data_IF_734060081993
#
_entry.id   IF_734060081993
#
_cell.length_a   1.000
_cell.length_b   1.000
_cell.length_c   1.000
_cell.angle_alpha   90.00
_cell.angle_beta   90.00
_cell.angle_gamma   90.00
#
_symmetry.space_group_name_H-M   'P 1'
#
loop_
_entity.id
_entity.type
_entity.pdbx_description
1 polymer ?
#
# COMPACT_ATOMS: atom_id res chain seq x y z
N UNK A 1 -43.85 30.11 39.69
CA UNK A 1 -42.72 31.33 40.03
C UNK A 1 -42.75 31.51 41.70
N UNK A 2 -41.65 30.78 42.30
CA UNK A 2 -41.22 31.27 43.28
C UNK A 2 -40.48 32.75 43.93
N UNK A 3 -40.92 32.69 45.09
CA UNK A 3 -40.31 34.14 45.50
C UNK A 3 -39.23 33.65 45.99
N UNK A 4 -38.11 34.63 45.98
CA UNK A 4 -36.30 34.28 46.57
C UNK A 4 -35.67 35.62 47.20
N UNK A 5 -35.78 35.34 48.61
CA UNK A 5 -35.20 36.13 49.59
C UNK A 5 -33.30 36.20 49.23
N UNK A 6 -32.81 37.29 48.99
CA UNK A 6 -31.69 37.92 48.67
C UNK A 6 -30.76 38.73 49.72
N UNK A 7 -29.85 38.49 50.21
CA UNK A 7 -29.31 39.70 50.62
C UNK A 7 -27.80 40.34 50.36
N UNK A 8 -27.71 41.23 50.28
CA UNK A 8 -26.64 42.10 49.61
C UNK A 8 -25.93 43.25 49.93
N UNK A 9 -24.61 43.44 50.75
CA UNK A 9 -24.40 44.66 51.31
C UNK A 9 -25.04 44.94 52.67
N UNK A 10 -25.51 43.80 53.22
CA UNK A 10 -26.49 44.33 54.61
C UNK A 10 -28.01 44.82 54.12
N UNK A 11 -28.59 44.32 52.55
CA UNK A 11 -30.14 44.59 52.47
C UNK A 11 -30.47 43.73 51.96
N UNK A 12 -31.90 43.35 52.18
CA UNK A 12 -32.47 42.46 51.67
C UNK A 12 -33.56 42.61 50.50
N UNK A 13 -33.66 42.16 49.28
CA UNK A 13 -34.25 42.03 48.29
C UNK A 13 -35.27 40.73 47.92
N UNK A 14 -36.19 41.24 47.62
CA UNK A 14 -37.21 39.90 47.46
C UNK A 14 -37.05 39.94 45.91
N UNK A 15 -36.83 39.02 44.87
CA UNK A 15 -36.84 38.73 43.43
C UNK A 15 -38.28 37.60 43.30
N UNK A 16 -38.58 37.30 42.20
CA UNK A 16 -39.52 36.47 41.44
C UNK A 16 -39.02 35.92 40.13
N UNK A 17 -38.75 34.23 40.13
CA UNK A 17 -37.94 33.98 39.27
C UNK A 17 -38.74 32.31 38.71
N UNK A 18 -38.34 32.22 37.41
CA UNK A 18 -38.98 30.97 37.13
C UNK A 18 -39.12 29.68 37.52
N UNK A 19 -39.97 28.75 37.94
CA UNK A 19 -39.12 27.04 37.95
C UNK A 19 -38.14 26.80 37.97
N UNK A 20 -36.79 26.68 39.03
CA UNK A 20 -35.50 25.56 38.82
C UNK A 20 -34.38 26.78 38.35
N UNK A 21 -34.90 28.21 38.76
CA UNK A 21 -33.89 29.39 38.70
C UNK A 21 -33.48 29.83 40.37
N UNK A 22 -34.33 29.50 41.30
CA UNK A 22 -33.66 29.58 42.52
C UNK A 22 -32.08 29.97 42.88
N UNK A 23 -31.89 28.41 42.82
CA UNK A 23 -30.27 28.20 42.83
C UNK A 23 -29.59 28.68 42.38
N UNK A 24 -29.54 28.83 41.12
CA UNK A 24 -28.98 30.40 40.07
C UNK A 24 -28.99 31.70 40.41
N UNK A 25 -30.27 32.13 40.67
CA UNK A 25 -30.35 33.84 41.54
C UNK A 25 -29.47 33.53 43.08
N UNK A 26 -29.46 32.77 43.48
CA UNK A 26 -28.40 32.85 45.11
C UNK A 26 -26.93 32.72 44.65
N UNK A 27 -26.91 31.94 44.15
CA UNK A 27 -25.23 32.09 43.66
C UNK A 27 -24.83 32.96 42.79
N UNK A 28 -25.76 33.83 42.14
CA UNK A 28 -25.28 35.21 41.46
C UNK A 28 -25.41 36.20 42.81
N UNK A 29 -26.21 35.90 43.36
CA UNK A 29 -26.60 36.95 44.96
C UNK A 29 -25.05 36.82 45.87
N UNK A 30 -24.64 35.75 45.91
CA UNK A 30 -23.75 35.28 46.69
C UNK A 30 -22.45 36.18 45.94
N UNK A 31 -22.03 35.76 44.49
CA UNK A 31 -20.75 35.95 43.68
C UNK A 31 -21.31 37.76 44.28
N UNK A 32 -21.88 38.79 44.09
CA UNK A 32 -21.98 39.99 43.93
C UNK A 32 -21.41 40.39 45.66
N UNK A 33 -22.18 39.86 46.40
CA UNK A 33 -22.12 40.49 47.69
C UNK A 33 -20.46 39.87 48.10
N UNK A 34 -19.99 38.94 47.60
CA UNK A 34 -18.43 39.07 47.87
C UNK A 34 -17.57 40.09 47.32
N UNK A 35 -18.26 41.01 45.90
CA UNK A 35 -17.29 41.38 45.23
C UNK A 35 -17.91 43.20 46.17
N UNK A 36 -18.85 43.26 46.61
CA UNK A 36 -19.45 44.54 47.75
C UNK A 36 -18.91 44.54 48.80
N UNK A 37 -18.60 43.74 49.51
CA UNK A 37 -17.82 43.61 50.83
C UNK A 37 -16.66 44.56 50.78
N UNK A 38 -15.89 44.50 50.45
CA UNK A 38 -14.82 45.53 49.94
C UNK A 38 -14.84 47.03 49.74
N UNK A 39 -15.89 47.35 49.17
CA UNK A 39 -16.53 48.12 48.76
C UNK A 39 -17.13 49.53 49.40
N UNK A 40 -17.65 48.80 50.37
CA UNK A 40 -18.56 49.58 51.33
C UNK A 40 -18.18 51.35 51.75
N UNK A 41 -19.11 52.03 52.29
CA UNK A 41 -20.50 52.37 52.38
C UNK A 41 -21.70 52.82 51.47
N UNK A 42 -20.85 53.37 50.58
CA UNK A 42 -21.93 54.15 49.08
C UNK A 42 -22.46 52.96 48.55
N UNK A 43 -23.37 52.32 48.78
CA UNK A 43 -24.51 50.97 48.71
C UNK A 43 -24.75 51.14 46.88
N UNK A 44 -25.41 52.28 46.61
CA UNK A 44 -25.48 51.63 44.69
C UNK A 44 -24.32 52.27 43.74
N UNK A 45 -23.73 52.96 44.24
CA UNK A 45 -22.40 52.76 43.07
C UNK A 45 -21.45 51.58 43.58
N UNK A 46 -21.26 50.95 44.52
CA UNK A 46 -20.07 50.07 45.26
C UNK A 46 -21.18 48.74 44.43
N UNK A 47 -22.64 48.89 44.55
CA UNK A 47 -23.05 47.69 43.81
C UNK A 47 -23.14 47.60 42.65
N UNK A 48 -23.56 48.48 41.93
CA UNK A 48 -22.96 48.88 40.72
C UNK A 48 -21.39 48.25 39.79
N UNK A 49 -20.77 49.01 40.63
CA UNK A 49 -19.55 48.14 40.59
C UNK A 49 -19.17 46.37 40.87
N UNK A 50 -19.61 45.86 42.17
CA UNK A 50 -19.86 44.61 42.31
C UNK A 50 -20.39 43.94 40.72
N UNK A 51 -21.50 44.05 40.60
CA UNK A 51 -22.12 43.72 39.11
C UNK A 51 -21.23 43.53 38.40
N UNK A 52 -20.58 44.64 38.01
CA UNK A 52 -19.41 44.70 36.79
C UNK A 52 -18.31 43.90 36.84
N UNK A 53 -18.16 43.90 38.08
CA UNK A 53 -17.10 42.85 38.25
C UNK A 53 -17.74 41.04 38.20
N UNK A 54 -18.43 40.71 39.01
CA UNK A 54 -19.53 39.65 38.58
C UNK A 54 -19.51 39.36 37.22
N UNK A 55 -19.63 40.47 35.91
CA UNK A 55 -19.55 40.00 35.09
C UNK A 55 -18.42 39.63 34.18
N UNK A 56 -17.23 40.43 34.20
CA UNK A 56 -16.31 40.39 34.24
C UNK A 56 -15.95 38.84 34.12
N UNK A 57 -16.09 38.40 35.45
CA UNK A 57 -15.65 37.31 35.82
C UNK A 57 -16.45 35.78 35.27
N UNK A 58 -17.48 36.48 34.68
CA UNK A 58 -18.35 35.33 33.91
C UNK A 58 -17.62 35.21 32.41
N UNK A 59 -17.72 36.79 31.86
CA UNK A 59 -16.72 36.90 30.59
C UNK A 59 -15.36 36.30 30.47
N UNK A 60 -14.94 36.46 31.96
CA UNK A 60 -13.09 35.48 31.86
C UNK A 60 -13.42 34.21 31.65
N UNK A 61 -14.68 33.63 32.53
CA UNK A 61 -14.62 32.03 32.79
C UNK A 61 -15.27 31.22 31.60
N UNK A 62 -15.81 32.15 30.57
CA UNK A 62 -16.02 32.13 29.19
C UNK A 62 -15.28 32.00 28.34
N UNK A 63 -14.14 32.73 28.83
CA UNK A 63 -13.10 33.28 27.23
C UNK A 63 -13.77 33.78 26.41
N UNK A 64 -14.93 34.45 26.67
CA UNK A 64 -15.21 35.29 25.60
C UNK A 64 -14.91 37.08 26.12
N UNK A 65 -13.96 37.92 24.75
CA UNK A 65 -14.73 39.22 25.30
C UNK A 65 -15.88 39.78 25.26
N UNK A 66 -16.05 40.84 26.13
CA UNK A 66 -17.15 41.43 26.71
C UNK A 66 -17.77 42.41 25.16
N UNK A 67 -18.80 41.88 24.83
CA UNK A 67 -19.30 42.70 23.34
C UNK A 67 -18.95 41.78 22.10
N UNK A 68 -18.26 40.81 22.54
CA UNK A 68 -18.35 39.69 21.29
C UNK A 68 -19.45 38.21 21.47
N UNK A 69 -20.20 37.49 20.60
CA UNK A 69 -21.05 37.02 20.74
C UNK A 69 -20.32 35.74 20.34
N UNK A 70 -20.79 34.42 21.61
CA UNK A 70 -20.23 33.01 21.66
C UNK A 70 -20.28 32.60 20.20
N UNK A 71 -21.59 32.66 19.56
CA UNK A 71 -21.32 32.44 18.48
C UNK A 71 -20.67 32.38 17.54
N UNK A 72 -20.34 33.65 17.13
CA UNK A 72 -19.19 34.16 16.20
C UNK A 72 -17.77 33.68 16.51
N UNK A 73 -17.25 33.27 17.80
CA UNK A 73 -16.13 32.36 18.04
C UNK A 73 -16.05 31.31 17.62
N UNK A 74 -16.96 30.27 18.41
CA UNK A 74 -17.35 28.87 17.49
C UNK A 74 -17.05 29.09 16.11
N UNK A 75 -18.00 29.64 15.33
CA UNK A 75 -18.28 29.85 13.63
C UNK A 75 -16.81 30.01 13.44
N UNK A 76 -15.61 31.01 14.10
CA UNK A 76 -14.51 31.62 14.03
C UNK A 76 -13.53 29.70 13.62
N UNK A 77 -13.51 29.71 15.05
CA UNK A 77 -12.57 28.03 15.03
C UNK A 77 -12.81 27.15 14.36
N UNK A 78 -14.19 27.11 13.92
CA UNK A 78 -15.26 25.66 12.98
C UNK A 78 -14.12 26.33 11.42
N UNK A 79 -14.26 27.64 11.02
CA UNK A 79 -14.37 28.07 10.02
C UNK A 79 -12.18 27.56 9.37
N UNK A 80 -11.54 27.88 10.56
CA UNK A 80 -9.99 27.77 10.75
C UNK A 80 -9.82 26.11 10.42
N UNK A 81 -10.36 25.36 11.07
CA UNK A 81 -10.69 23.78 11.23
C UNK A 81 -10.72 23.55 10.07
N UNK A 82 -11.91 23.89 9.51
CA UNK A 82 -11.90 23.39 8.02
C UNK A 82 -11.04 24.12 6.93
N UNK A 83 -11.11 25.17 7.04
CA UNK A 83 -9.43 25.77 6.08
C UNK A 83 -8.16 24.91 6.38
N UNK A 84 -7.57 24.47 7.57
CA UNK A 84 -6.82 23.45 7.72
C UNK A 84 -7.30 22.09 7.15
N UNK A 85 -8.06 21.65 7.04
CA UNK A 85 -8.91 20.62 6.61
C UNK A 85 -8.31 20.30 4.78
N UNK A 86 -9.11 21.32 4.49
CA UNK A 86 -8.86 21.45 3.34
C UNK A 86 -7.52 22.15 2.42
N UNK A 87 -6.37 22.57 2.90
CA UNK A 87 -5.25 22.57 3.08
C UNK A 87 -4.32 21.30 3.04
N UNK A 88 -4.60 20.61 3.76
CA UNK A 88 -4.52 19.12 3.82
C UNK A 88 -4.74 18.22 2.71
N UNK A 89 -6.18 18.43 2.54
CA UNK A 89 -6.77 17.96 1.43
C UNK A 89 -6.20 18.26 -0.17
N UNK A 90 -5.74 19.34 -0.25
CA UNK A 90 -5.51 19.88 -1.54
C UNK A 90 -3.79 19.42 -1.69
N UNK A 91 -2.99 19.26 -0.17
CA UNK A 91 -2.14 19.10 -0.72
C UNK A 91 -1.45 17.19 -0.97
N UNK A 92 -2.43 16.76 -0.67
CA UNK A 92 -2.63 15.22 -0.78
C UNK A 92 -3.24 14.92 -1.62
N UNK A 93 -4.04 15.99 -2.60
CA UNK A 93 -4.23 15.53 -4.14
C UNK A 93 -3.15 15.80 -5.12
N UNK A 94 -2.65 17.38 -4.75
CA UNK A 94 -1.14 17.47 -5.27
C UNK A 94 -0.11 16.50 -5.57
N UNK A 95 0.00 15.49 -4.62
CA UNK A 95 1.35 14.44 -4.03
C UNK A 95 0.15 13.19 -4.86
N UNK A 96 -0.88 12.96 -5.05
CA UNK A 96 -1.65 11.62 -5.39
C UNK A 96 -1.31 11.86 -7.36
N UNK A 97 -1.75 13.38 -7.56
CA UNK A 97 -1.45 13.70 -8.99
C UNK A 97 -0.26 13.51 -9.72
N UNK A 98 0.72 14.16 -9.18
CA UNK A 98 2.13 13.63 -8.98
C UNK A 98 2.87 12.15 -9.11
N UNK A 99 2.08 11.40 -7.92
CA UNK A 99 2.71 10.25 -8.04
C UNK A 99 1.71 9.63 -8.93
N UNK A 100 0.50 9.43 -9.49
CA UNK A 100 0.45 8.91 -10.94
C UNK A 100 0.64 9.50 -12.11
N UNK A 101 1.09 10.59 -12.25
CA UNK A 101 1.92 11.72 -13.23
C UNK A 101 2.99 10.58 -13.36
N UNK A 102 3.97 9.59 -12.64
CA UNK A 102 5.15 9.05 -12.62
C UNK A 102 4.57 7.63 -12.73
N UNK A 103 3.47 6.83 -12.18
CA UNK A 103 3.12 6.00 -13.08
C UNK A 103 3.00 5.71 -14.26
N UNK A 104 2.38 6.61 -14.90
CA UNK A 104 1.74 6.61 -15.98
C UNK A 104 3.54 6.72 -16.90
N UNK A 105 4.30 7.32 -16.84
CA UNK A 105 5.08 7.56 -17.25
C UNK A 105 5.99 6.15 -16.86
N UNK A 106 6.42 5.01 -16.00
CA UNK A 106 7.01 4.24 -15.79
C UNK A 106 6.36 2.94 -16.30
N UNK A 107 4.72 2.98 -16.41
CA UNK A 107 3.87 2.15 -17.12
C UNK A 107 4.19 2.41 -19.04
N UNK A 108 4.67 3.52 -19.80
CA UNK A 108 4.98 3.56 -20.62
C UNK A 108 6.20 3.14 -21.17
N UNK A 109 7.22 3.50 -20.16
CA UNK A 109 8.62 3.14 -20.80
C UNK A 109 8.15 1.39 -20.46
N UNK A 110 7.86 1.31 -19.26
CA UNK A 110 8.11 -0.64 -19.05
C UNK A 110 7.52 -1.47 -20.36
N UNK A 111 6.34 -0.22 -21.17
CA UNK A 111 5.45 -1.35 -22.50
C UNK A 111 6.07 -1.12 -23.69
N UNK A 112 7.23 0.10 -23.73
CA UNK A 112 8.21 0.55 -24.34
C UNK A 112 9.08 -0.69 -24.48
N UNK A 113 9.84 -0.54 -23.59
CA UNK A 113 10.70 -1.68 -23.40
C UNK A 113 10.22 -3.26 -23.29
N UNK A 114 8.89 -3.38 -22.99
CA UNK A 114 8.52 -5.17 -23.55
C UNK A 114 8.65 -4.92 -24.98
N UNK A 115 7.73 -3.85 -25.60
CA UNK A 115 7.78 -3.84 -26.92
C UNK A 115 9.15 -4.36 -28.08
N UNK A 116 9.87 -3.64 -27.57
CA UNK A 116 11.58 -3.85 -27.65
C UNK A 116 12.08 -4.84 -27.69
N UNK A 117 11.44 -5.54 -26.72
CA UNK A 117 12.11 -6.91 -26.08
C UNK A 117 11.12 -7.82 -27.19
N UNK A 118 10.12 -7.69 -27.16
CA UNK A 118 9.25 -8.79 -28.23
C UNK A 118 9.74 -8.61 -29.93
N UNK A 119 9.94 -7.67 -30.29
CA UNK A 119 10.55 -7.38 -31.36
C UNK A 119 12.35 -8.18 -31.80
N UNK A 120 12.79 -7.77 -30.14
CA UNK A 120 13.90 -8.45 -30.74
C UNK A 120 14.07 -9.72 -30.32
N UNK A 121 13.14 -10.71 -30.04
CA UNK A 121 13.06 -12.04 -29.80
C UNK A 121 12.33 -12.54 -31.26
N UNK A 122 11.09 -11.78 -31.90
CA UNK A 122 11.04 -11.86 -32.74
C UNK A 122 11.70 -12.09 -33.71
N UNK A 123 12.83 -11.30 -34.15
CA UNK A 123 13.95 -10.74 -35.22
C UNK A 123 15.46 -12.32 -34.73
N UNK A 124 15.54 -12.29 -33.40
CA UNK A 124 16.40 -13.15 -33.21
C UNK A 124 15.65 -14.80 -33.46
N UNK A 125 14.07 -15.05 -33.44
CA UNK A 125 13.84 -16.03 -34.05
C UNK A 125 13.90 -16.20 -35.36
N UNK A 126 13.53 -14.91 -36.54
CA UNK A 126 13.43 -15.23 -37.55
C UNK A 126 15.05 -15.49 -38.10
N UNK A 127 16.09 -14.89 -37.70
CA UNK A 127 17.00 -14.90 -38.24
C UNK A 127 17.36 -16.41 -37.71
N UNK A 128 17.34 -17.09 -36.91
CA UNK A 128 17.50 -18.67 -36.33
C UNK A 128 16.48 -19.31 -37.39
N UNK A 129 15.74 -19.21 -37.37
CA UNK A 129 14.75 -20.01 -38.90
C UNK A 129 15.39 -19.89 -40.00
N UNK A 130 15.85 -18.55 -40.29
CA UNK A 130 16.38 -18.72 -41.60
C UNK A 130 17.94 -19.33 -41.82
N UNK A 131 18.43 -19.41 -40.67
CA UNK A 131 19.65 -20.43 -40.34
C UNK A 131 19.80 -21.69 -40.76
N UNK A 132 18.36 -21.95 -40.21
CA UNK A 132 18.21 -23.59 -39.93
C UNK A 132 17.70 -23.91 -41.55
N UNK A 133 16.79 -23.12 -42.12
CA UNK A 133 16.37 -22.93 -43.71
C UNK A 133 17.42 -23.26 -44.55
N UNK A 134 18.72 -22.29 -44.38
CA UNK A 134 20.03 -22.31 -45.29
C UNK A 134 20.86 -24.21 -44.46
N UNK A 135 20.46 -24.13 -43.98
CA UNK A 135 21.29 -25.80 -43.04
C UNK A 135 21.31 -26.70 -43.88
N UNK A 136 19.57 -26.74 -43.84
CA UNK A 136 19.29 -27.92 -44.22
C UNK A 136 18.68 -27.86 -45.78
N UNK A 137 18.82 -26.71 -46.39
CA UNK A 137 19.23 -26.51 -48.23
C UNK A 137 20.63 -27.20 -48.28
N UNK A 138 21.60 -26.93 -47.64
CA UNK A 138 22.95 -27.47 -47.71
C UNK A 138 23.08 -28.92 -47.54
N UNK A 139 22.22 -29.30 -46.43
CA UNK A 139 22.29 -30.56 -46.31
C UNK A 139 21.62 -31.46 -47.43
N UNK A 140 20.27 -30.91 -47.84
CA UNK A 140 19.90 -31.75 -48.65
C UNK A 140 20.96 -31.34 -50.25
N UNK A 141 21.34 -30.19 -50.57
CA UNK A 141 22.39 -30.71 -51.53
C UNK A 141 23.68 -31.24 -51.76
N UNK A 142 24.20 -31.59 -50.06
CA UNK A 142 24.88 -32.32 -50.18
C UNK A 142 24.64 -34.33 -49.82
N UNK A 143 23.71 -34.68 -49.43
CA UNK A 143 22.97 -35.90 -49.74
C UNK A 143 22.72 -36.07 -51.22
N UNK A 144 21.93 -35.57 -51.95
CA UNK A 144 21.98 -35.38 -53.70
C UNK A 144 23.32 -35.43 -54.32
N UNK A 145 24.60 -34.68 -54.01
CA UNK A 145 26.02 -34.93 -54.13
C UNK A 145 26.26 -36.37 -54.24
N UNK A 146 26.02 -36.90 -52.90
CA UNK A 146 26.45 -37.99 -52.14
C UNK A 146 25.86 -38.97 -53.25
N UNK A 147 24.73 -38.94 -53.40
CA UNK A 147 23.69 -40.06 -54.15
C UNK A 147 24.18 -39.87 -55.74
N UNK A 148 24.24 -38.79 -56.07
CA UNK A 148 25.64 -38.81 -57.27
C UNK A 148 26.57 -39.55 -57.48
N UNK A 149 27.19 -39.43 -56.36
CA UNK A 149 28.67 -39.60 -56.15
C UNK A 149 28.48 -41.50 -56.51
N UNK A 150 27.76 -41.85 -55.65
CA UNK A 150 27.01 -43.65 -55.90
C UNK A 150 26.76 -43.99 -57.18
N UNK A 151 28.04 -44.14 -58.26
CA UNK A 151 27.68 -44.74 -59.06
C UNK A 151 29.49 -44.59 -60.17
N UNK A 152 30.25 -45.76 -59.54
CA UNK A 152 30.26 -46.27 -60.62
C UNK A 152 30.45 -48.08 -60.13
N UNK A 153 29.40 -48.95 -60.75
CA UNK A 153 29.42 -50.28 -60.80
C UNK A 153 29.58 -50.98 -59.66
N UNK A 154 28.23 -51.92 -59.43
CA UNK A 154 28.65 -53.22 -58.82
C UNK A 154 27.40 -53.96 -57.87
N UNK A 155 26.24 -54.56 -58.57
CA UNK A 155 25.47 -55.59 -57.49
C UNK A 155 26.68 -56.47 -57.40
N UNK A 156 27.09 -56.96 -55.80
CA UNK A 156 27.35 -57.87 -55.39
C UNK A 156 27.41 -57.68 -53.49
N UNK A 157 26.73 -58.25 -52.82
CA UNK A 157 26.97 -59.33 -51.49
C UNK A 157 27.98 -57.83 -50.81
N UNK A 158 27.47 -56.90 -49.50
CA UNK A 158 27.78 -56.18 -48.74
C UNK A 158 27.34 -57.17 -47.26
N UNK A 159 26.60 -58.20 -47.50
CA UNK A 159 26.58 -59.37 -46.41
C UNK A 159 28.01 -60.07 -45.52
N UNK A 160 28.17 -59.00 -45.26
CA UNK A 160 29.60 -59.37 -44.12
C UNK A 160 29.86 -60.96 -44.58
N UNK A 161 30.89 -61.59 -45.28
CA UNK A 161 31.16 -62.95 -45.56
C UNK A 161 32.97 -62.58 -45.02
N UNK A 162 32.56 -62.09 -43.96
CA UNK A 162 34.37 -62.29 -42.71
C UNK A 162 34.20 -63.68 -42.43
N UNK A 163 35.15 -64.34 -43.73
CA UNK A 163 35.85 -65.83 -43.26
C UNK A 163 35.82 -66.04 -41.74
N UNK A 164 36.43 -64.83 -40.89
CA UNK A 164 36.65 -64.80 -39.27
C UNK A 164 35.98 -64.77 -38.39
N UNK A 165 34.47 -64.26 -38.88
CA UNK A 165 33.72 -64.20 -37.93
C UNK A 165 33.16 -65.50 -37.33
N UNK A 166 32.51 -66.56 -37.88
CA UNK A 166 32.45 -67.93 -37.57
C UNK A 166 32.97 -68.57 -36.65
N UNK A 167 34.49 -68.83 -36.84
CA UNK A 167 35.43 -68.88 -36.09
C UNK A 167 35.49 -68.01 -34.50
N UNK A 168 35.39 -66.86 -34.85
CA UNK A 168 35.21 -65.49 -33.68
C UNK A 168 33.85 -66.12 -32.43
N UNK A 169 32.87 -66.37 -33.28
CA UNK A 169 31.98 -66.69 -33.11
C UNK A 169 31.95 -67.94 -32.08
N UNK A 170 32.34 -68.91 -32.52
CA UNK A 170 32.42 -70.26 -31.94
C UNK A 170 33.28 -70.26 -30.82
N UNK A 171 34.56 -69.33 -30.72
CA UNK A 171 35.37 -68.56 -29.64
C UNK A 171 34.52 -68.16 -28.24
N UNK A 172 34.00 -67.55 -29.08
CA UNK A 172 33.14 -66.53 -28.26
C UNK A 172 32.24 -67.67 -26.68
N UNK A 173 31.24 -68.25 -28.28
CA UNK A 173 30.83 -69.32 -27.43
C UNK A 173 31.19 -70.35 -26.74
N UNK A 174 32.64 -70.94 -26.57
CA UNK A 174 32.93 -71.44 -26.06
C UNK A 174 33.81 -70.69 -24.82
N UNK A 175 34.46 -69.29 -24.57
CA UNK A 175 34.23 -68.72 -23.56
C UNK A 175 32.97 -68.37 -22.87
N UNK A 176 31.83 -68.37 -23.36
CA UNK A 176 30.54 -68.28 -22.68
C UNK A 176 30.67 -69.56 -21.99
N UNK A 177 30.31 -70.74 -22.73
CA UNK A 177 30.21 -72.13 -22.13
C UNK A 177 31.41 -72.33 -21.25
N UNK A 178 32.70 -71.95 -20.77
CA UNK A 178 33.75 -71.90 -19.89
C UNK A 178 33.07 -71.41 -18.90
N UNK A 179 32.36 -69.96 -18.83
CA UNK A 179 32.14 -68.95 -17.64
C UNK A 179 30.90 -69.01 -17.38
N UNK A 180 29.82 -70.32 -17.76
CA UNK A 180 29.16 -70.91 -17.33
C UNK A 180 29.30 -71.91 -16.36
N UNK A 181 30.30 -72.84 -17.39
CA UNK A 181 30.61 -74.13 -15.85
C UNK A 181 31.46 -73.50 -14.86
N UNK A 182 31.81 -72.79 -14.84
CA UNK A 182 32.28 -71.96 -13.70
C UNK A 182 31.61 -71.10 -12.61
N UNK A 183 30.28 -70.57 -13.33
CA UNK A 183 29.81 -70.03 -12.20
C UNK A 183 28.78 -71.31 -12.03
N UNK A 184 28.66 -72.17 -12.59
CA UNK A 184 28.01 -73.18 -11.53
C UNK A 184 28.41 -74.13 -11.13
N UNK A 185 29.93 -74.62 -11.37
CA UNK A 185 30.85 -75.44 -10.46
C UNK A 185 31.31 -74.46 -9.51
N UNK A 186 30.95 -73.13 -9.16
CA UNK A 186 31.02 -72.63 -8.12
C UNK A 186 29.76 -72.57 -6.85
N UNK A 187 28.79 -73.13 -7.62
CA UNK A 187 27.47 -72.88 -6.60
C UNK A 187 27.27 -74.25 -6.52
N UNK A 188 27.88 -75.37 -6.91
CA UNK A 188 27.50 -76.83 -6.17
C UNK A 188 28.82 -77.31 -5.06
N UNK A 189 29.22 -76.19 -4.49
CA UNK A 189 30.50 -77.01 -3.56
C UNK A 189 29.99 -76.27 -2.54
N UNK A 190 28.52 -75.44 -1.75
CA UNK A 190 28.18 -74.92 -0.64
C UNK A 190 27.30 -75.95 0.20
#
# INVERSE_FOLDING_TARGET
MSKVEITIGGREFVFTCGPDDEPRVRALATAIDEHYQPLAPRFSQNLLFACLRAADDVFDQAGVTPGEDPETKRLREQLEAVEHERDRLEAALSAATDARGRLERDMRTAREEAREREDAESKAQADRIALLENRCEDLQHKLEAAQMQELPFGGSNGASDDPDLLPALERFAGLLESCADKLEGRVGNA
#
